data_IF_113431869443
#
_entry.id   IF_113431869443
#
_cell.length_a   1.000
_cell.length_b   1.000
_cell.length_c   1.000
_cell.angle_alpha   90.00
_cell.angle_beta   90.00
_cell.angle_gamma   90.00
#
_symmetry.space_group_name_H-M   'P 1'
#
loop_
_entity.id
_entity.type
_entity.pdbx_description
1 polymer ?
#
# COMPACT_ATOMS: atom_id res chain seq x y z
N UNK A 1 20.77 29.51 8.19
CA UNK A 1 19.17 29.89 8.27
C UNK A 1 18.20 29.41 7.50
N UNK A 2 18.88 29.03 5.96
CA UNK A 2 17.76 28.62 4.90
C UNK A 2 17.03 27.02 5.30
N UNK A 3 18.11 26.42 5.89
CA UNK A 3 17.35 24.71 6.25
C UNK A 3 16.38 24.88 6.97
N UNK A 4 16.33 26.00 7.78
CA UNK A 4 15.01 25.54 8.90
C UNK A 4 13.73 26.20 8.39
N UNK A 5 13.46 27.01 7.29
CA UNK A 5 12.19 27.76 6.15
C UNK A 5 12.15 26.78 5.30
N UNK A 6 12.81 25.86 4.66
CA UNK A 6 12.44 25.17 4.11
C UNK A 6 12.08 23.61 4.90
N UNK A 7 12.34 23.17 5.83
CA UNK A 7 11.37 21.93 6.84
C UNK A 7 10.12 22.68 7.11
N UNK A 8 10.07 23.94 7.27
CA UNK A 8 8.48 24.52 7.62
C UNK A 8 7.44 23.90 6.60
N UNK A 9 8.14 24.66 5.18
CA UNK A 9 7.06 24.40 4.54
C UNK A 9 7.06 23.13 3.60
N UNK A 10 8.26 22.27 4.10
CA UNK A 10 7.76 20.98 3.44
C UNK A 10 6.57 19.99 4.23
N UNK A 11 6.47 20.01 6.05
CA UNK A 11 5.60 19.99 6.97
C UNK A 11 4.68 20.68 6.57
N UNK A 12 4.35 21.57 6.17
CA UNK A 12 2.92 22.62 5.95
C UNK A 12 2.25 21.75 4.88
N UNK A 13 3.48 21.49 3.69
CA UNK A 13 2.84 20.53 2.08
C UNK A 13 2.32 18.99 2.21
N UNK A 14 3.25 19.00 3.49
CA UNK A 14 2.94 17.15 3.89
C UNK A 14 1.41 16.75 4.95
N UNK A 15 1.28 18.35 5.52
CA UNK A 15 0.04 17.78 6.31
C UNK A 15 -1.45 17.98 5.45
N UNK A 16 -1.67 18.88 4.26
CA UNK A 16 -2.43 19.04 3.69
C UNK A 16 -3.01 17.52 3.11
N UNK A 17 -2.63 16.62 2.49
CA UNK A 17 -3.07 14.97 1.95
C UNK A 17 -3.48 15.09 3.16
N UNK A 18 -2.67 14.67 4.59
CA UNK A 18 -3.26 14.01 5.66
C UNK A 18 -4.42 14.67 6.45
N UNK A 19 -4.54 15.99 6.33
CA UNK A 19 -6.25 16.93 6.67
C UNK A 19 -6.95 16.31 5.83
N UNK A 20 -6.92 16.08 4.22
CA UNK A 20 -7.85 16.16 3.48
C UNK A 20 -8.26 14.33 3.95
N UNK A 21 -6.98 13.45 3.94
CA UNK A 21 -7.68 12.27 4.82
C UNK A 21 -8.72 12.34 5.60
N UNK A 22 -8.00 13.45 7.18
CA UNK A 22 -8.74 13.31 8.33
C UNK A 22 -10.72 13.74 7.66
N UNK A 23 -10.38 14.55 6.66
CA UNK A 23 -11.44 15.15 6.57
C UNK A 23 -12.59 13.85 5.83
N UNK A 24 -12.00 13.21 4.89
CA UNK A 24 -12.55 12.20 4.39
C UNK A 24 -13.19 10.95 5.45
N UNK A 25 -12.10 10.84 6.42
CA UNK A 25 -12.29 9.61 7.70
C UNK A 25 -13.41 10.39 8.76
N UNK A 26 -13.75 11.58 8.69
CA UNK A 26 -14.79 11.81 10.00
C UNK A 26 -15.80 12.37 9.11
N UNK A 27 -16.34 11.57 7.59
CA UNK A 27 -17.50 12.09 6.78
C UNK A 27 -17.89 13.61 6.70
N UNK A 28 -17.17 14.76 7.59
CA UNK A 28 -17.61 16.10 7.90
C UNK A 28 -16.88 17.02 6.60
N UNK A 29 -17.42 17.33 5.69
CA UNK A 29 -16.16 18.10 5.20
C UNK A 29 -16.69 19.75 5.06
N UNK A 30 -16.27 20.17 6.15
CA UNK A 30 -16.70 21.69 6.61
C UNK A 30 -15.45 22.31 7.01
N UNK A 31 -14.92 23.36 6.66
CA UNK A 31 -13.60 24.67 6.78
C UNK A 31 -13.03 23.93 8.03
N UNK A 32 -13.73 23.98 9.44
CA UNK A 32 -13.42 24.11 10.76
C UNK A 32 -12.78 22.67 10.55
N UNK A 33 -13.68 21.44 10.21
CA UNK A 33 -13.07 20.00 10.57
C UNK A 33 -11.60 20.03 9.58
N UNK A 34 -11.35 20.21 8.65
CA UNK A 34 -10.15 20.79 7.57
C UNK A 34 -9.10 20.97 8.15
N UNK A 35 -9.26 22.28 8.63
CA UNK A 35 -8.36 22.97 9.60
C UNK A 35 -7.68 22.42 10.82
N UNK A 36 -8.75 21.72 11.38
CA UNK A 36 -8.57 20.97 12.31
C UNK A 36 -7.81 19.73 12.45
N UNK A 37 -7.96 18.73 11.58
CA UNK A 37 -7.45 18.24 10.50
C UNK A 37 -5.81 18.41 10.75
N UNK A 38 -6.17 19.46 9.97
CA UNK A 38 -4.55 20.34 9.47
C UNK A 38 -3.60 20.60 10.43
N UNK A 39 -4.20 21.17 11.58
CA UNK A 39 -3.45 21.67 12.79
C UNK A 39 -2.62 20.50 13.57
N UNK A 40 -4.09 19.17 13.40
CA UNK A 40 -3.15 17.83 13.91
C UNK A 40 -2.18 17.19 13.32
N UNK A 41 -2.28 16.88 11.86
CA UNK A 41 -1.11 16.33 10.74
C UNK A 41 0.00 17.61 11.16
N UNK A 42 0.05 18.39 11.51
CA UNK A 42 1.23 19.51 11.72
C UNK A 42 1.79 19.05 12.87
N UNK A 43 0.83 18.68 13.99
CA UNK A 43 1.58 18.66 15.06
C UNK A 43 1.80 16.74 15.33
N UNK A 44 1.55 15.84 14.34
CA UNK A 44 1.74 14.72 14.33
C UNK A 44 3.19 14.50 14.10
N UNK A 45 3.05 15.18 12.88
CA UNK A 45 4.20 15.67 11.82
C UNK A 45 5.80 15.95 12.72
N UNK A 46 5.14 17.52 13.41
CA UNK A 46 6.85 17.49 14.52
C UNK A 46 6.53 16.49 15.34
N UNK A 47 6.10 15.83 16.12
CA UNK A 47 5.88 15.29 17.62
C UNK A 47 6.91 13.45 16.74
N UNK A 48 6.46 13.12 15.83
CA UNK A 48 6.77 12.37 15.30
C UNK A 48 8.50 12.40 14.50
N UNK A 49 9.07 13.71 14.44
CA UNK A 49 10.32 13.84 13.76
C UNK A 49 9.96 13.53 12.42
N UNK A 50 8.90 13.29 11.83
CA UNK A 50 9.26 12.90 10.46
C UNK A 50 8.87 14.37 9.32
N UNK A 51 10.35 14.84 9.41
CA UNK A 51 10.52 16.11 8.52
C UNK A 51 10.38 15.94 7.12
N UNK A 52 10.61 15.13 6.50
CA UNK A 52 9.83 14.56 5.26
C UNK A 52 11.23 14.89 4.19
N UNK A 53 12.41 14.54 5.23
CA UNK A 53 13.87 14.74 4.04
C UNK A 53 13.83 14.03 3.27
N UNK A 54 13.29 12.76 2.86
CA UNK A 54 13.39 11.93 1.68
C UNK A 54 12.14 12.14 0.52
N UNK A 55 11.60 13.28 0.59
CA UNK A 55 10.53 13.70 -0.08
C UNK A 55 11.65 14.54 -0.92
N UNK A 56 11.64 14.19 -2.35
CA UNK A 56 12.14 14.99 -3.41
C UNK A 56 11.28 15.92 -3.98
N UNK A 57 10.44 17.04 -3.34
CA UNK A 57 9.00 17.70 -4.39
C UNK A 57 9.41 17.75 -6.14
N UNK A 58 10.35 17.59 -6.65
CA UNK A 58 10.80 17.86 -7.90
C UNK A 58 10.21 16.30 -8.21
N UNK A 59 9.85 15.42 -7.69
CA UNK A 59 9.19 14.17 -8.54
C UNK A 59 7.98 13.87 -7.63
N UNK A 60 7.50 14.73 -6.75
CA UNK A 60 6.05 14.91 -6.21
C UNK A 60 4.75 14.10 -7.52
N UNK A 61 4.88 15.27 -8.78
CA UNK A 61 3.85 15.03 -9.29
C UNK A 61 3.68 13.64 -9.95
N UNK A 62 4.88 13.33 -10.08
CA UNK A 62 5.29 11.60 -10.85
C UNK A 62 4.97 10.88 -9.80
N UNK A 63 5.29 10.63 -8.67
CA UNK A 63 4.95 10.26 -7.44
C UNK A 63 3.42 10.23 -7.24
N UNK A 64 2.94 11.42 -6.96
CA UNK A 64 1.37 11.15 -7.06
C UNK A 64 0.70 10.17 -8.00
N UNK A 65 1.06 10.72 -9.43
CA UNK A 65 0.49 10.04 -10.65
C UNK A 65 1.00 8.28 -10.20
N UNK A 66 1.95 7.83 -9.93
CA UNK A 66 2.26 6.40 -9.75
C UNK A 66 0.86 5.72 -9.00
N UNK A 67 1.19 6.62 -7.80
CA UNK A 67 0.22 6.68 -6.25
C UNK A 67 -1.52 6.26 -6.68
N UNK A 68 -2.02 6.78 -7.91
CA UNK A 68 -2.93 7.05 -8.40
C UNK A 68 -3.07 6.32 -9.20
N UNK A 69 -2.31 5.60 -10.42
CA UNK A 69 -2.44 4.25 -11.09
C UNK A 69 -2.28 3.28 -10.34
N UNK A 70 -1.43 2.89 -9.36
CA UNK A 70 -1.35 2.08 -7.79
C UNK A 70 -2.51 1.55 -7.75
N UNK A 71 -3.65 2.67 -7.10
CA UNK A 71 -4.84 2.44 -6.81
C UNK A 71 -5.93 2.15 -7.50
N UNK A 72 -5.97 2.85 -8.78
CA UNK A 72 -6.83 2.35 -9.85
C UNK A 72 -6.52 0.61 -10.15
N UNK A 73 -5.08 0.42 -10.16
CA UNK A 73 -4.57 -0.75 -10.54
C UNK A 73 -5.16 -1.91 -9.04
N UNK A 74 -5.12 -1.65 -7.64
CA UNK A 74 -5.38 -2.33 -6.47
C UNK A 74 -6.68 -2.41 -6.91
N UNK A 75 -7.60 -1.31 -6.77
CA UNK A 75 -9.43 -1.55 -7.34
C UNK A 75 -9.48 -2.55 -8.31
N UNK A 76 -8.80 -2.61 -9.19
CA UNK A 76 -9.39 -3.14 -10.52
C UNK A 76 -9.01 -4.75 -10.18
N UNK A 77 -7.59 -4.88 -9.29
CA UNK A 77 -7.59 -6.73 -8.98
C UNK A 77 -8.55 -6.96 -7.49
N UNK A 78 -8.86 -5.90 -6.49
CA UNK A 78 -10.25 -6.24 -5.44
C UNK A 78 -11.39 -6.74 -6.26
N UNK A 79 -12.07 -5.46 -7.00
CA UNK A 79 -13.17 -5.59 -8.02
C UNK A 79 -12.75 -6.84 -8.39
N UNK A 80 -12.18 -7.48 -9.36
CA UNK A 80 -11.81 -8.31 -10.16
C UNK A 80 -12.17 -10.09 -9.26
N UNK A 81 -11.30 -10.12 -8.15
CA UNK A 81 -11.01 -11.32 -6.96
C UNK A 81 -12.19 -11.07 -6.40
N UNK A 82 -12.98 -9.92 -5.95
CA UNK A 82 -14.40 -10.02 -5.60
C UNK A 82 -14.92 -10.88 -6.40
N UNK A 83 -15.52 -10.53 -7.28
CA UNK A 83 -16.45 -11.66 -8.28
C UNK A 83 -15.72 -12.73 -8.66
N UNK A 84 -14.82 -13.05 -9.16
CA UNK A 84 -14.09 -14.33 -8.63
C UNK A 84 -14.65 -15.59 -7.79
N UNK A 85 -14.74 -14.57 -6.01
CA UNK A 85 -14.69 -15.22 -4.84
C UNK A 85 -16.42 -15.46 -4.76
N UNK A 86 -17.43 -14.30 -5.24
CA UNK A 86 -18.61 -14.28 -5.40
C UNK A 86 -19.23 -15.50 -6.09
N UNK A 87 -18.48 -15.68 -7.00
CA UNK A 87 -18.88 -16.93 -8.03
C UNK A 87 -18.41 -17.99 -7.51
N UNK A 88 -17.34 -18.47 -6.83
CA UNK A 88 -17.20 -19.38 -6.30
C UNK A 88 -18.42 -19.84 -5.30
N UNK A 89 -18.60 -18.96 -4.00
CA UNK A 89 -19.70 -18.83 -3.01
C UNK A 89 -21.24 -18.85 -3.46
N UNK A 90 -21.64 -18.70 -4.59
CA UNK A 90 -22.81 -18.64 -5.40
C UNK A 90 -22.55 -20.14 -6.63
N UNK A 91 -21.38 -20.86 -6.54
CA UNK A 91 -21.43 -22.42 -6.83
C UNK A 91 -21.94 -23.47 -6.16
N UNK A 92 -23.08 -24.41 -6.00
CA UNK A 92 -23.25 -25.43 -5.25
C UNK A 92 -22.43 -25.97 -4.62
N UNK A 93 -21.63 -26.35 -5.79
CA UNK A 93 -20.43 -27.58 -5.60
C UNK A 93 -19.45 -26.95 -4.72
N UNK A 94 -19.32 -25.49 -4.39
CA UNK A 94 -18.08 -24.62 -3.57
C UNK A 94 -17.08 -25.27 -3.67
N UNK A 95 -16.30 -24.60 -5.00
CA UNK A 95 -14.93 -25.46 -5.70
C UNK A 95 -13.92 -24.71 -4.90
N UNK A 96 -13.53 -24.97 -3.61
CA UNK A 96 -12.32 -24.16 -2.57
C UNK A 96 -11.31 -25.49 -2.79
N UNK A 97 -10.28 -25.24 -2.38
CA UNK A 97 -8.89 -25.37 -2.23
C UNK A 97 -7.80 -24.89 -1.27
N UNK A 98 -8.52 -24.31 -0.24
CA UNK A 98 -7.38 -24.11 0.71
C UNK A 98 -6.12 -24.10 1.25
N UNK A 99 -5.07 -23.35 0.63
CA UNK A 99 -3.38 -23.96 1.38
C UNK A 99 -3.25 -22.68 1.65
N UNK A 100 -1.82 -22.84 2.15
CA UNK A 100 -0.73 -22.19 2.47
C UNK A 100 0.42 -21.89 1.25
N UNK A 101 0.70 -21.04 0.85
CA UNK A 101 2.12 -20.92 -0.47
C UNK A 101 2.71 -19.78 0.50
N UNK A 102 4.30 -19.71 0.25
CA UNK A 102 5.31 -18.40 0.60
C UNK A 102 5.46 -18.13 -1.06
N UNK A 103 5.22 -16.65 -0.61
CA UNK A 103 5.87 -15.56 -1.68
C UNK A 103 6.64 -14.48 -1.37
N UNK A 104 7.90 -14.73 -2.36
CA UNK A 104 8.96 -14.14 -2.13
C UNK A 104 8.62 -12.11 -2.18
N UNK A 105 9.01 -11.40 -1.73
CA UNK A 105 8.53 -9.81 -2.03
C UNK A 105 9.53 -9.35 -3.11
N UNK A 106 10.26 -10.52 -3.44
CA UNK A 106 11.18 -9.81 -4.97
C UNK A 106 12.04 -8.28 -4.40
N UNK A 107 11.98 -7.82 -3.37
CA UNK A 107 12.50 -6.66 -3.11
C UNK A 107 14.03 -6.98 -2.65
N UNK A 108 14.77 -6.95 -3.08
CA UNK A 108 16.40 -6.69 -2.94
C UNK A 108 16.91 -6.13 -1.82
N UNK A 109 16.30 -5.13 -1.38
CA UNK A 109 16.94 -3.64 -0.44
C UNK A 109 16.02 -4.00 0.68
N UNK A 110 15.11 -5.00 0.97
CA UNK A 110 14.61 -5.63 2.31
C UNK A 110 13.95 -4.60 3.19
N UNK A 111 13.58 -3.73 2.32
CA UNK A 111 12.45 -2.64 2.82
C UNK A 111 11.02 -2.72 3.33
N UNK A 112 11.03 -2.76 4.68
CA UNK A 112 9.54 -3.35 5.38
C UNK A 112 8.52 -2.85 4.72
N UNK A 113 8.74 -1.20 4.59
CA UNK A 113 7.58 -0.32 4.21
C UNK A 113 7.56 -1.23 2.69
N UNK A 114 8.22 -1.60 1.61
CA UNK A 114 7.80 -2.56 0.80
C UNK A 114 7.43 -3.69 0.98
N UNK A 115 7.58 -4.49 1.57
CA UNK A 115 6.75 -5.93 1.85
C UNK A 115 5.55 -5.41 3.14
N UNK A 116 5.33 -4.23 3.46
CA UNK A 116 4.13 -3.82 4.53
C UNK A 116 3.07 -3.56 3.54
N UNK A 117 3.48 -2.97 2.27
CA UNK A 117 2.64 -2.41 0.93
C UNK A 117 2.50 -3.59 -0.03
N UNK A 118 3.34 -4.33 -0.21
CA UNK A 118 3.31 -6.26 -0.71
C UNK A 118 1.70 -6.60 -0.12
N UNK A 119 2.19 -7.19 0.77
CA UNK A 119 1.17 -7.61 1.91
C UNK A 119 -0.44 -7.11 2.38
N UNK A 120 -0.57 -5.68 2.07
CA UNK A 120 -1.34 -5.17 2.29
C UNK A 120 -2.67 -5.32 0.49
N UNK A 121 -1.57 -5.19 0.05
CA UNK A 121 -1.77 -5.26 -1.60
C UNK A 121 -2.57 -6.85 -1.87
N UNK A 122 -1.66 -7.88 -1.06
CA UNK A 122 -2.19 -9.12 -0.91
C UNK A 122 -3.65 -9.41 -0.54
N UNK A 123 -3.64 -8.60 0.69
CA UNK A 123 -4.68 -9.13 1.62
C UNK A 123 -5.94 -8.58 1.38
N UNK A 124 -5.63 -7.13 0.60
CA UNK A 124 -7.26 -6.46 0.73
C UNK A 124 -7.98 -7.21 -0.44
N UNK A 125 -6.98 -8.19 -1.87
CA UNK A 125 -7.76 -9.04 -2.64
C UNK A 125 -8.58 -10.22 -1.96
N UNK A 126 -9.87 -10.16 -2.67
CA UNK A 126 -10.68 -11.09 -2.41
C UNK A 126 -9.73 -12.53 -2.19
N UNK A 127 -9.88 -13.55 -1.42
CA UNK A 127 -9.38 -14.76 -1.26
C UNK A 127 -7.90 -15.12 -1.40
N UNK A 128 -7.16 -13.82 -0.39
CA UNK A 128 -5.81 -14.07 -0.15
C UNK A 128 -5.65 -13.26 1.32
N UNK A 129 -4.97 -13.73 2.28
CA UNK A 129 -4.72 -13.33 3.51
C UNK A 129 -2.91 -13.51 4.01
N UNK A 130 -2.00 -12.12 3.52
CA UNK A 130 -0.97 -12.58 4.36
C UNK A 130 -1.28 -12.54 5.99
N UNK A 131 -0.40 -13.88 6.26
CA UNK A 131 -0.41 -14.23 8.04
C UNK A 131 0.47 -14.20 8.48
N UNK A 132 1.85 -14.06 8.00
CA UNK A 132 2.73 -13.91 8.45
C UNK A 132 4.15 -13.68 7.31
N UNK A 133 5.47 -13.68 7.92
CA UNK A 133 6.46 -13.24 7.09
C UNK A 133 7.77 -13.93 7.43
N UNK A 134 8.40 -14.50 6.68
CA UNK A 134 9.25 -15.10 7.13
C UNK A 134 11.23 -15.02 6.56
N UNK A 135 12.22 -15.21 7.17
CA UNK A 135 13.49 -14.70 6.35
C UNK A 135 13.74 -15.44 5.01
N UNK A 136 13.90 -15.11 4.69
CA UNK A 136 13.83 -16.03 2.50
C UNK A 136 15.38 -16.29 2.64
N UNK A 137 15.97 -17.74 2.49
CA UNK A 137 17.34 -17.30 2.00
C UNK A 137 17.39 -16.37 0.28
N UNK A 138 16.93 -16.42 -0.11
CA UNK A 138 16.64 -16.05 -1.45
C UNK A 138 16.25 -14.46 -1.11
N UNK A 139 16.33 -13.84 -2.17
CA UNK A 139 16.69 -12.34 -2.36
C UNK A 139 15.22 -11.73 -1.73
N UNK A 140 15.25 -10.85 -0.50
CA UNK A 140 13.58 -10.67 -0.07
C UNK A 140 13.28 -11.41 1.24
N UNK A 141 11.98 -10.51 1.65
CA UNK A 141 10.95 -11.06 2.37
C UNK A 141 9.91 -12.27 2.41
N UNK A 142 10.10 -13.54 2.63
CA UNK A 142 9.09 -14.27 2.21
C UNK A 142 7.73 -13.98 3.24
N UNK A 143 7.03 -14.00 2.34
CA UNK A 143 5.48 -13.18 2.53
C UNK A 143 4.68 -14.91 3.04
N UNK A 144 3.94 -15.30 4.09
CA UNK A 144 3.45 -16.45 4.60
C UNK A 144 1.66 -16.29 4.00
N UNK A 145 1.34 -16.62 2.32
CA UNK A 145 0.05 -16.33 2.20
C UNK A 145 -0.80 -17.24 1.74
N UNK A 146 -2.17 -17.37 2.97
CA UNK A 146 -3.16 -18.02 2.99
C UNK A 146 -3.98 -18.23 1.71
N UNK A 147 -4.32 -18.79 0.93
CA UNK A 147 -5.27 -18.94 -0.57
C UNK A 147 -6.55 -19.77 -0.18
N UNK A 148 -7.68 -18.91 -0.56
CA UNK A 148 -9.17 -19.75 -0.82
C UNK A 148 -8.95 -21.17 -1.95
N UNK A 149 -8.20 -20.49 -3.03
CA UNK A 149 -7.89 -22.05 -3.52
C UNK A 149 -5.95 -21.44 -4.06
N UNK A 150 -6.06 -22.65 -3.43
CA UNK A 150 -4.13 -22.59 -3.72
C UNK A 150 -3.75 -23.12 -5.61
N UNK A 151 -4.30 -23.57 -5.48
CA UNK A 151 -3.75 -24.55 -7.24
C UNK A 151 -4.25 -22.88 -7.97
N UNK A 152 -5.04 -22.04 -7.98
CA UNK A 152 -5.19 -21.10 -9.05
C UNK A 152 -4.25 -19.82 -8.63
N UNK A 153 -4.04 -19.53 -7.46
CA UNK A 153 -3.02 -18.41 -6.56
C UNK A 153 -2.00 -18.69 -6.76
N UNK A 154 -1.15 -20.08 -6.43
CA UNK A 154 -0.05 -20.66 -7.02
C UNK A 154 0.78 -20.18 -8.33
N UNK A 155 0.09 -19.95 -9.15
CA UNK A 155 0.22 -19.95 -10.97
C UNK A 155 0.72 -18.38 -10.84
N UNK A 156 -0.55 -17.41 -10.63
CA UNK A 156 0.04 -16.08 -10.94
C UNK A 156 0.63 -15.75 -9.34
N UNK A 157 0.76 -15.85 -8.37
CA UNK A 157 1.17 -14.95 -7.28
C UNK A 157 2.76 -14.17 -7.64
N UNK A 158 3.60 -14.81 -7.52
CA UNK A 158 5.09 -13.83 -8.22
C UNK A 158 4.89 -13.56 -9.42
N UNK A 159 4.35 -13.59 -10.52
CA UNK A 159 3.79 -12.82 -11.77
C UNK A 159 3.22 -11.37 -11.15
N UNK A 160 2.22 -11.89 -10.30
CA UNK A 160 1.62 -10.21 -9.59
C UNK A 160 2.39 -9.46 -8.78
N UNK A 161 3.15 -10.63 -8.01
CA UNK A 161 3.70 -9.69 -7.18
C UNK A 161 5.10 -9.00 -7.80
N UNK A 162 5.65 -9.15 -9.10
CA UNK A 162 6.55 -8.57 -9.72
C UNK A 162 5.65 -7.22 -10.35
N UNK A 163 4.78 -6.99 -10.71
CA UNK A 163 4.22 -5.87 -11.06
C UNK A 163 3.96 -5.36 -10.03
N UNK A 164 3.17 -5.58 -8.93
CA UNK A 164 2.71 -5.37 -7.20
C UNK A 164 4.21 -4.12 -7.24
N UNK A 165 5.66 -5.17 -6.85
CA UNK A 165 6.82 -4.44 -6.89
C UNK A 165 7.27 -3.27 -7.69
N UNK A 166 6.61 -3.52 -8.93
CA UNK A 166 7.54 -2.45 -9.51
C UNK A 166 6.71 -1.04 -9.21
N UNK A 167 5.52 -1.00 -9.30
CA UNK A 167 4.19 0.08 -8.94
C UNK A 167 4.84 0.97 -7.29
N UNK A 168 5.11 -0.32 -6.45
CA UNK A 168 5.45 0.60 -5.25
C UNK A 168 6.63 0.90 -4.89
N UNK A 169 7.64 0.57 -5.72
CA UNK A 169 8.74 1.17 -6.11
C UNK A 169 9.09 2.49 -7.25
N UNK A 170 7.87 2.69 -8.06
CA UNK A 170 7.49 4.02 -8.75
C UNK A 170 7.17 4.69 -8.11
N UNK A 171 5.99 4.44 -7.16
CA UNK A 171 5.40 5.62 -5.73
C UNK A 171 6.75 6.08 -4.85
N UNK A 172 7.63 5.31 -4.42
CA UNK A 172 8.54 5.45 -3.81
C UNK A 172 9.52 6.51 -4.15
N UNK A 173 9.75 6.53 -5.59
CA UNK A 173 11.02 6.89 -5.90
C UNK A 173 12.31 6.13 -6.10
N UNK A 174 12.12 5.16 -6.18
CA UNK A 174 13.25 3.88 -5.96
C UNK A 174 13.45 3.30 -7.22
N UNK A 175 13.25 4.28 -8.44
CA UNK A 175 13.42 3.78 -10.00
C UNK A 175 14.83 4.52 -10.97
#
# INVERSE_FOLDING_TARGET
MTTRIGISIRIMIIALPLAIGWTIYTAQPTLGNFVLGYVFSISVLVATGLRGESLRLRNAPRQLYNLVAYTVYLATEVLSAGVKVSRVILTPSLPIDPGISTVNTQDETENQLISAISAHGITITPGELVVDFEESNDDGVGMIVHSLNIDASGQSLDDDQRKRLARIKGILGHV
#
